data_IF_974775899323
#
_entry.id   IF_974775899323
#
_cell.length_a   1.000
_cell.length_b   1.000
_cell.length_c   1.000
_cell.angle_alpha   90.00
_cell.angle_beta   90.00
_cell.angle_gamma   90.00
#
_symmetry.space_group_name_H-M   'P 1'
#
loop_
_entity.id
_entity.type
_entity.pdbx_description
1 polymer ?
#
# COMPACT_ATOMS: atom_id res chain seq x y z
N UNK A 1 1.76 -0.82 11.76
CA UNK A 1 0.17 -0.68 11.46
C UNK A 1 0.12 -2.01 10.26
N UNK A 2 -0.86 -3.12 10.68
CA UNK A 2 -0.81 -4.21 10.05
C UNK A 2 -1.32 -3.25 8.77
N UNK A 3 -0.67 -3.73 6.96
CA UNK A 3 -1.60 -3.45 5.69
C UNK A 3 -2.83 -3.75 5.63
N UNK A 4 -3.57 -2.96 5.02
CA UNK A 4 -5.17 -3.05 4.97
C UNK A 4 -4.94 -3.81 3.78
N UNK A 5 -5.96 -4.72 4.44
CA UNK A 5 -6.39 -5.70 2.62
C UNK A 5 -7.02 -4.56 1.62
N UNK A 6 -7.18 -5.17 0.18
CA UNK A 6 -7.73 -4.49 -0.27
C UNK A 6 -9.32 -3.97 -0.05
N UNK A 7 -10.08 -5.06 0.48
CA UNK A 7 -10.97 -5.04 0.79
C UNK A 7 -11.94 -4.10 1.34
N UNK A 8 -10.78 -4.28 2.69
CA UNK A 8 -10.71 -3.14 4.01
C UNK A 8 -10.55 -1.57 3.48
N UNK A 9 -9.98 -1.13 2.07
CA UNK A 9 -9.33 -0.07 1.88
C UNK A 9 -10.58 0.25 0.38
N UNK A 10 -11.49 -0.56 0.32
CA UNK A 10 -12.67 -0.62 -0.65
C UNK A 10 -13.85 -0.17 0.17
N UNK A 11 -13.94 -0.81 1.28
CA UNK A 11 -14.95 -0.36 2.78
C UNK A 11 -14.90 1.55 2.82
N UNK A 12 -13.73 1.30 3.56
CA UNK A 12 -13.17 2.61 4.17
C UNK A 12 -13.35 3.80 2.64
N UNK A 13 -13.16 3.62 1.54
CA UNK A 13 -13.26 4.55 0.34
C UNK A 13 -15.02 4.33 0.18
N UNK A 14 -15.70 3.36 0.28
CA UNK A 14 -16.80 3.32 -0.38
C UNK A 14 -17.92 4.67 -0.18
N UNK A 15 -17.63 5.21 0.74
CA UNK A 15 -18.33 6.54 1.16
C UNK A 15 -17.95 7.74 0.09
N UNK A 16 -16.63 7.73 0.02
CA UNK A 16 -16.28 8.52 -1.01
C UNK A 16 -16.50 8.48 -2.12
N UNK A 17 -15.67 7.17 -2.82
CA UNK A 17 -16.66 6.90 -4.07
C UNK A 17 -18.13 7.70 -4.49
N UNK A 18 -18.68 7.36 -3.42
CA UNK A 18 -19.87 6.98 -3.66
C UNK A 18 -20.74 9.01 -3.78
N UNK A 19 -19.47 9.69 -3.09
CA UNK A 19 -19.61 11.31 -2.60
C UNK A 19 -19.40 11.53 -4.07
N UNK A 20 -18.19 11.09 -4.75
CA UNK A 20 -17.16 11.26 -5.93
C UNK A 20 -18.29 11.35 -7.23
N UNK A 21 -18.97 10.21 -7.03
CA UNK A 21 -19.68 9.73 -8.12
C UNK A 21 -20.96 10.83 -8.24
N UNK A 22 -21.70 11.38 -6.92
CA UNK A 22 -22.55 12.24 -7.19
C UNK A 22 -21.77 13.60 -7.78
N UNK A 23 -20.96 14.11 -7.49
CA UNK A 23 -20.18 15.46 -7.20
C UNK A 23 -20.01 15.29 -8.66
N UNK A 24 -19.73 14.10 -9.57
CA UNK A 24 -19.31 14.23 -10.73
C UNK A 24 -20.39 14.26 -11.90
N UNK A 25 -21.59 13.56 -11.14
CA UNK A 25 -22.75 13.63 -12.07
C UNK A 25 -23.17 12.48 -12.84
N UNK A 26 -22.43 11.46 -12.27
CA UNK A 26 -22.27 9.65 -12.51
C UNK A 26 -23.40 8.96 -11.86
N UNK A 27 -23.90 8.21 -12.92
CA UNK A 27 -24.73 7.40 -12.16
C UNK A 27 -24.17 6.32 -11.08
N UNK A 28 -24.87 6.09 -10.42
CA UNK A 28 -25.11 5.56 -8.95
C UNK A 28 -23.96 3.95 -9.61
N UNK A 29 -24.53 3.43 -10.33
CA UNK A 29 -24.34 2.29 -10.59
C UNK A 29 -22.68 2.45 -11.94
N UNK A 30 -22.09 3.41 -11.95
CA UNK A 30 -20.95 4.01 -12.88
C UNK A 30 -19.59 2.98 -11.67
N UNK A 31 -18.75 2.07 -12.66
CA UNK A 31 -18.06 1.21 -12.11
C UNK A 31 -17.26 2.27 -11.11
N UNK A 32 -16.63 1.78 -10.00
CA UNK A 32 -15.23 2.91 -9.18
C UNK A 32 -14.36 2.46 -9.85
N UNK A 33 -13.92 1.73 -10.96
CA UNK A 33 -12.74 1.86 -11.63
C UNK A 33 -11.84 2.97 -12.72
N UNK A 34 -13.78 3.54 -13.07
CA UNK A 34 -13.77 4.71 -14.05
C UNK A 34 -13.26 6.07 -12.83
N UNK A 35 -13.32 5.63 -11.72
CA UNK A 35 -13.09 6.98 -11.10
C UNK A 35 -11.29 6.62 -11.14
N UNK A 36 -10.61 5.48 -11.03
CA UNK A 36 -9.30 5.23 -10.74
C UNK A 36 -8.50 5.49 -11.66
N UNK A 37 -9.04 4.89 -13.11
CA UNK A 37 -8.70 4.88 -14.67
C UNK A 37 -7.76 6.07 -14.95
N UNK A 38 -6.25 5.70 -15.61
CA UNK A 38 -5.80 6.79 -16.09
C UNK A 38 -6.71 7.12 -17.30
N UNK A 39 -7.47 6.97 -17.65
CA UNK A 39 -7.98 7.50 -18.98
C UNK A 39 -9.70 8.36 -18.79
N UNK A 40 -9.55 8.33 -17.39
CA UNK A 40 -10.78 9.02 -16.76
C UNK A 40 -10.32 9.83 -15.91
N UNK A 41 -10.85 9.96 -14.62
CA UNK A 41 -10.59 10.91 -13.46
C UNK A 41 -9.21 10.86 -12.79
N UNK A 42 -8.19 9.28 -13.02
CA UNK A 42 -7.53 8.78 -12.79
C UNK A 42 -7.22 9.42 -11.05
N UNK A 43 -8.57 9.22 -10.33
CA UNK A 43 -8.25 9.72 -8.56
C UNK A 43 -7.43 8.19 -8.20
N UNK A 44 -6.94 8.65 -6.70
CA UNK A 44 -6.01 7.97 -6.22
C UNK A 44 -6.89 6.65 -5.44
N UNK A 45 -6.60 5.10 -5.80
CA UNK A 45 -7.28 4.13 -4.96
C UNK A 45 -6.07 4.16 -3.85
N UNK A 46 -7.16 3.61 -2.74
CA UNK A 46 -6.26 4.23 -1.68
C UNK A 46 -5.65 2.89 -0.96
N UNK A 47 -5.42 1.98 -1.26
CA UNK A 47 -4.88 0.34 -1.89
C UNK A 47 -3.62 0.71 -2.08
N UNK A 48 -3.56 1.26 -3.67
CA UNK A 48 -2.40 1.27 -3.91
C UNK A 48 -1.84 2.56 -3.27
N UNK A 49 -2.19 3.86 -3.10
CA UNK A 49 -1.17 4.48 -2.09
C UNK A 49 -0.78 4.24 -0.91
N UNK A 50 -1.53 3.19 -0.03
CA UNK A 50 -1.00 2.60 1.09
C UNK A 50 0.06 1.91 0.77
N UNK A 51 -0.05 0.95 -0.22
CA UNK A 51 1.21 -0.24 -0.64
C UNK A 51 2.31 0.89 -0.59
N UNK A 52 2.16 1.41 -1.94
CA UNK A 52 3.33 2.50 -2.26
C UNK A 52 4.02 3.48 -1.53
N UNK A 53 3.35 3.45 -0.44
CA UNK A 53 4.03 4.35 0.87
C UNK A 53 4.48 3.74 1.46
N UNK A 54 4.15 2.19 2.11
CA UNK A 54 4.42 0.68 2.99
C UNK A 54 5.92 0.76 2.13
N UNK A 55 5.60 0.29 0.96
CA UNK A 55 7.14 -0.10 0.24
C UNK A 55 8.28 1.19 0.52
N UNK A 56 7.78 2.13 0.42
CA UNK A 56 8.96 3.65 0.15
C UNK A 56 9.23 3.88 1.44
N UNK A 57 8.78 3.71 2.64
CA UNK A 57 9.08 3.70 4.18
C UNK A 57 10.03 1.94 4.29
N UNK A 58 9.51 0.99 3.86
CA UNK A 58 10.67 0.18 4.34
C UNK A 58 12.06 0.12 3.18
N UNK A 59 11.76 0.60 2.06
CA UNK A 59 13.00 1.05 1.17
C UNK A 59 13.92 1.86 2.22
N UNK A 60 13.45 3.08 2.65
CA UNK A 60 13.93 4.27 3.63
C UNK A 60 14.51 3.64 4.49
N UNK A 61 13.73 2.51 5.54
CA UNK A 61 14.34 1.85 6.52
C UNK A 61 15.30 0.97 6.28
N UNK A 62 15.52 0.21 5.19
CA UNK A 62 16.91 -0.33 4.66
C UNK A 62 17.70 0.00 4.46
N UNK A 63 17.78 1.61 4.10
CA UNK A 63 18.71 2.22 3.68
C UNK A 63 19.14 3.35 4.20
N UNK A 64 18.63 3.48 5.72
CA UNK A 64 19.12 4.68 6.69
C UNK A 64 20.47 3.80 6.95
N UNK A 65 21.40 4.02 7.68
CA UNK A 65 22.69 4.18 8.21
C UNK A 65 22.67 3.89 10.08
N UNK A 66 21.69 4.34 10.31
CA UNK A 66 21.64 4.44 11.52
C UNK A 66 20.45 3.53 12.26
N UNK A 67 20.41 3.84 13.73
CA UNK A 67 19.47 2.86 14.44
C UNK A 67 18.32 2.32 13.96
N UNK A 68 17.40 2.91 13.06
CA UNK A 68 16.35 2.43 12.11
C UNK A 68 16.68 1.68 11.23
N UNK A 69 17.90 1.71 10.76
CA UNK A 69 18.58 0.73 9.73
C UNK A 69 19.09 -0.32 10.28
N UNK A 70 19.54 -0.35 11.05
CA UNK A 70 20.00 -1.54 12.23
C UNK A 70 19.12 -2.25 12.63
N UNK A 71 17.93 -1.79 13.50
CA UNK A 71 16.99 -2.70 14.27
C UNK A 71 15.94 -2.69 12.72
N UNK A 72 16.06 -2.57 11.53
CA UNK A 72 15.65 -2.97 10.16
C UNK A 72 16.15 -4.42 9.57
N UNK A 73 17.76 -4.10 9.59
CA UNK A 73 18.43 -5.47 9.31
C UNK A 73 17.56 -6.88 10.51
N UNK A 74 18.57 -6.27 11.79
CA UNK A 74 17.83 -7.39 13.17
C UNK A 74 16.46 -8.45 12.61
N UNK A 75 15.09 -7.45 12.07
CA UNK A 75 14.00 -7.82 11.68
C UNK A 75 14.08 -8.46 10.98
N UNK A 76 14.61 -8.10 9.69
CA UNK A 76 15.11 -9.33 8.40
C UNK A 76 15.61 -10.23 9.04
N UNK A 77 16.66 -10.83 9.60
CA UNK A 77 17.29 -11.30 10.43
C UNK A 77 15.73 -12.89 10.75
N UNK A 78 15.39 -12.20 12.36
CA UNK A 78 14.48 -12.64 12.59
C UNK A 78 13.74 -13.12 11.67
N UNK A 79 13.00 -12.77 10.57
CA UNK A 79 12.10 -13.40 9.59
C UNK A 79 12.99 -14.54 8.93
N UNK A 80 14.61 -13.99 8.28
CA UNK A 80 14.76 -15.41 7.86
C UNK A 80 15.05 -16.65 9.03
N UNK A 81 15.18 -16.56 9.93
CA UNK A 81 15.35 -17.21 10.40
C UNK A 81 14.10 -18.30 11.21
N UNK A 82 12.62 -17.18 11.27
CA UNK A 82 11.63 -17.85 11.23
C UNK A 82 11.12 -18.67 10.28
N UNK A 83 11.41 -17.89 8.87
CA UNK A 83 10.81 -18.63 7.76
C UNK A 83 11.96 -19.82 7.09
N UNK A 84 13.28 -20.35 7.90
CA UNK A 84 13.78 -21.31 7.69
C UNK A 84 14.75 -20.97 6.23
N UNK A 85 14.94 -19.32 6.28
CA UNK A 85 15.41 -18.87 4.46
C UNK A 85 17.24 -19.19 4.71
N UNK A 86 17.99 -20.17 3.82
CA UNK A 86 19.32 -20.23 4.11
C UNK A 86 19.94 -18.92 3.48
N UNK A 87 19.23 -17.70 2.74
CA UNK A 87 20.30 -16.81 2.31
C UNK A 87 19.08 -15.37 2.50
N UNK A 88 19.71 -14.44 3.21
CA UNK A 88 19.18 -13.40 3.18
C UNK A 88 18.82 -12.33 2.45
N UNK A 89 17.49 -12.30 2.20
CA UNK A 89 16.75 -11.54 1.07
C UNK A 89 17.03 -10.58 0.88
N UNK A 90 18.04 -9.51 1.58
CA UNK A 90 18.63 -8.27 0.98
C UNK A 90 20.15 -8.96 0.46
N UNK A 91 20.57 -9.67 0.17
CA UNK A 91 22.37 -10.20 -0.68
C UNK A 91 21.19 -11.08 -1.43
N UNK A 92 21.18 -10.54 -2.82
CA UNK A 92 20.93 -11.59 -4.07
C UNK A 92 22.36 -11.77 -4.53
#
# INVERSE_FOLDING_TARGET
ISALTETQCDFIGSPYHVFMKKKLHLSRDTPSSVLHSNLFYNLINLHHWLFAAQNKALLFSLNDRNILGDSTRLRMRQLQQKEWLHISPLHS
#
